data_IF_531754763696
#
_entry.id   IF_531754763696
#
_cell.length_a   1.000
_cell.length_b   1.000
_cell.length_c   1.000
_cell.angle_alpha   90.00
_cell.angle_beta   90.00
_cell.angle_gamma   90.00
#
_symmetry.space_group_name_H-M   'P 1'
#
loop_
_entity.id
_entity.type
_entity.pdbx_description
1 polymer ?
#
# COMPACT_ATOMS: atom_id res chain seq x y z
N UNK A 1 7.23 -12.32 41.63
CA UNK A 1 7.39 -13.08 40.07
C UNK A 1 6.64 -13.37 39.85
N UNK A 2 5.08 -12.92 39.72
CA UNK A 2 3.52 -12.97 39.57
C UNK A 2 4.15 -13.28 38.08
N UNK A 3 3.55 -14.53 37.29
CA UNK A 3 3.18 -14.49 36.24
C UNK A 3 1.85 -13.77 35.83
N UNK A 4 2.36 -12.98 34.89
CA UNK A 4 1.78 -11.89 34.01
C UNK A 4 0.37 -12.62 33.19
N UNK A 5 -0.94 -12.55 33.71
CA UNK A 5 -1.75 -13.11 33.43
C UNK A 5 -2.03 -12.77 31.42
N UNK A 6 -1.23 -13.65 30.76
CA UNK A 6 -1.71 -13.67 29.40
C UNK A 6 -3.07 -14.58 29.23
N UNK A 7 -4.19 -14.06 29.06
CA UNK A 7 -5.58 -15.55 28.79
C UNK A 7 -4.96 -16.76 28.44
N UNK A 8 -4.60 -18.06 28.88
CA UNK A 8 -4.07 -19.15 29.18
C UNK A 8 -4.48 -19.57 27.60
N UNK A 9 -4.63 -19.45 26.51
CA UNK A 9 -4.52 -20.22 25.08
C UNK A 9 -3.41 -19.95 24.45
N UNK A 10 -2.15 -18.96 24.30
CA UNK A 10 -1.19 -18.49 23.68
C UNK A 10 -0.20 -18.24 24.82
N UNK A 11 1.07 -18.60 24.20
CA UNK A 11 2.11 -18.70 24.97
C UNK A 11 3.22 -17.59 24.50
N UNK A 12 3.64 -16.77 25.52
CA UNK A 12 4.11 -15.13 25.63
C UNK A 12 4.85 -15.04 24.29
N UNK A 13 5.69 -16.14 23.81
CA UNK A 13 6.72 -16.55 23.02
C UNK A 13 5.84 -15.97 21.93
N UNK A 14 4.38 -16.42 21.25
CA UNK A 14 4.10 -16.31 20.45
C UNK A 14 3.33 -15.19 20.11
N UNK A 15 2.93 -14.57 20.75
CA UNK A 15 2.35 -12.81 21.10
C UNK A 15 3.32 -12.23 20.74
N UNK A 16 4.93 -12.50 21.19
CA UNK A 16 5.79 -11.25 21.01
C UNK A 16 6.18 -11.65 19.30
N UNK A 17 6.51 -12.83 19.10
CA UNK A 17 6.32 -13.33 17.49
C UNK A 17 5.74 -13.01 16.49
N UNK A 18 4.40 -12.56 16.97
CA UNK A 18 3.12 -11.84 16.07
C UNK A 18 3.27 -10.47 16.15
N UNK A 19 3.48 -9.61 17.07
CA UNK A 19 4.25 -8.56 17.23
C UNK A 19 4.80 -8.24 16.19
N UNK A 20 5.93 -8.48 16.38
CA UNK A 20 7.65 -8.52 16.01
C UNK A 20 6.94 -8.70 14.14
N UNK A 21 6.16 -9.57 13.56
CA UNK A 21 6.17 -10.02 12.09
C UNK A 21 5.15 -8.30 11.91
N UNK A 22 4.19 -8.35 12.85
CA UNK A 22 3.43 -7.22 12.29
C UNK A 22 3.89 -6.08 12.33
N UNK A 23 4.64 -5.62 13.04
CA UNK A 23 5.74 -4.32 13.23
C UNK A 23 6.35 -4.41 11.77
N UNK A 24 7.22 -5.51 11.59
CA UNK A 24 7.91 -5.62 9.90
C UNK A 24 7.10 -5.31 8.94
N UNK A 25 5.94 -5.94 9.11
CA UNK A 25 5.24 -5.60 7.72
C UNK A 25 4.59 -4.03 7.62
N UNK A 26 4.10 -3.50 8.56
CA UNK A 26 4.10 -1.59 8.93
C UNK A 26 5.15 -1.39 8.51
N UNK A 27 6.53 -1.34 9.05
CA UNK A 27 6.73 -0.59 8.35
C UNK A 27 7.47 -0.53 6.60
N UNK A 28 7.59 -1.59 6.36
CA UNK A 28 7.44 -2.10 5.14
C UNK A 28 6.63 -1.31 4.06
N UNK A 29 5.39 -1.14 4.75
CA UNK A 29 4.32 -0.63 4.00
C UNK A 29 4.29 0.76 3.88
N UNK A 30 4.83 1.24 4.68
CA UNK A 30 5.34 2.86 4.50
C UNK A 30 5.92 3.17 3.15
N UNK A 31 7.61 2.33 3.01
CA UNK A 31 8.42 2.85 1.87
C UNK A 31 7.21 2.38 0.46
N UNK A 32 6.69 1.13 0.52
CA UNK A 32 5.85 0.62 -0.59
C UNK A 32 4.78 1.62 -0.97
N UNK A 33 4.01 2.39 0.26
CA UNK A 33 3.25 2.95 -0.27
C UNK A 33 3.83 4.34 -1.06
N UNK A 34 5.02 4.99 -0.46
CA UNK A 34 5.60 5.96 -1.00
C UNK A 34 5.94 5.49 -2.16
N UNK A 35 6.27 4.40 -2.75
CA UNK A 35 6.88 3.96 -3.85
C UNK A 35 5.59 3.86 -5.13
N UNK A 36 4.69 3.39 -4.29
CA UNK A 36 3.34 3.40 -5.74
C UNK A 36 3.26 4.66 -5.76
N UNK A 37 2.76 5.36 -5.06
CA UNK A 37 2.48 7.18 -4.95
C UNK A 37 2.96 7.59 -5.88
N UNK A 38 4.55 7.68 -5.40
CA UNK A 38 5.80 7.91 -6.74
C UNK A 38 5.62 8.04 -7.93
N UNK A 39 5.40 6.59 -8.29
CA UNK A 39 5.07 5.68 -9.55
C UNK A 39 3.99 6.36 -10.32
N UNK A 40 2.96 6.99 -9.50
CA UNK A 40 1.95 7.22 -10.00
C UNK A 40 2.08 8.94 -10.63
N UNK A 41 2.19 9.25 -9.60
CA UNK A 41 2.47 10.71 -10.02
C UNK A 41 3.95 10.92 -11.46
N UNK A 42 4.77 9.93 -11.32
CA UNK A 42 5.99 10.30 -12.50
C UNK A 42 4.92 9.79 -13.70
N UNK A 43 3.97 8.41 -13.64
CA UNK A 43 3.21 8.11 -14.39
C UNK A 43 2.56 9.58 -15.42
N UNK A 44 1.92 10.26 -14.77
CA UNK A 44 1.12 11.27 -14.82
C UNK A 44 1.60 12.38 -15.31
N UNK A 45 2.60 12.74 -14.77
CA UNK A 45 3.51 13.83 -14.51
C UNK A 45 4.73 14.29 -15.68
N UNK A 46 5.13 13.25 -15.56
CA UNK A 46 6.14 13.14 -16.84
C UNK A 46 6.08 11.57 -17.45
N UNK A 47 5.04 11.49 -18.15
CA UNK A 47 5.02 10.24 -18.92
C UNK A 47 6.51 9.43 -20.13
N UNK A 48 7.03 11.18 -20.42
CA UNK A 48 8.54 10.77 -21.39
C UNK A 48 9.62 9.99 -20.67
N UNK A 49 9.69 10.65 -19.12
CA UNK A 49 10.54 9.94 -18.80
C UNK A 49 10.00 8.51 -17.69
N UNK A 50 9.10 8.38 -17.14
CA UNK A 50 8.71 7.59 -16.49
C UNK A 50 9.25 6.13 -17.10
N UNK A 51 9.19 5.42 -18.43
CA UNK A 51 9.96 4.87 -18.96
C UNK A 51 11.74 4.28 -18.44
N UNK A 52 12.03 5.25 -18.18
CA UNK A 52 13.68 5.14 -18.16
C UNK A 52 13.17 5.02 -16.70
N UNK A 53 12.73 5.42 -15.72
CA UNK A 53 12.95 5.68 -14.04
C UNK A 53 12.17 4.54 -13.33
N UNK A 54 10.72 4.20 -13.97
CA UNK A 54 10.15 2.99 -13.67
C UNK A 54 10.17 2.11 -14.71
N UNK A 55 11.93 1.30 -15.01
CA UNK A 55 12.02 0.34 -15.76
C UNK A 55 12.11 -1.00 -14.95
N UNK A 56 11.88 -2.28 -16.00
CA UNK A 56 11.66 -3.77 -15.21
C UNK A 56 12.69 -3.69 -14.03
N UNK A 57 14.36 -3.56 -14.33
CA UNK A 57 15.29 -3.34 -14.08
C UNK A 57 15.12 -3.02 -12.26
N UNK A 58 14.64 -1.25 -12.32
CA UNK A 58 14.82 -0.40 -11.58
C UNK A 58 13.82 -0.73 -10.73
N UNK A 59 12.55 -1.44 -10.86
CA UNK A 59 11.40 -2.07 -10.49
C UNK A 59 11.73 -3.15 -9.43
N UNK A 60 12.22 -4.38 -9.61
CA UNK A 60 13.12 -5.24 -9.45
C UNK A 60 13.99 -5.14 -8.14
N UNK A 61 14.57 -3.81 -8.24
CA UNK A 61 16.16 -3.54 -7.39
C UNK A 61 14.82 -2.66 -6.30
N UNK A 62 13.77 -2.01 -6.70
CA UNK A 62 12.83 -1.33 -5.48
C UNK A 62 12.24 -2.03 -4.32
N UNK A 63 11.54 -3.06 -5.36
CA UNK A 63 10.90 -4.12 -4.81
C UNK A 63 11.88 -4.93 -3.28
N UNK A 64 13.24 -5.06 -3.83
CA UNK A 64 14.10 -5.78 -3.31
C UNK A 64 14.80 -5.20 -1.97
N UNK A 65 15.00 -3.71 -2.40
CA UNK A 65 15.10 -2.85 -1.15
C UNK A 65 14.36 -2.31 0.00
N UNK A 66 12.62 -2.13 -0.55
CA UNK A 66 11.74 -2.63 0.09
C UNK A 66 11.60 -3.63 0.92
N UNK A 67 11.87 -4.80 0.73
CA UNK A 67 11.93 -5.93 1.53
C UNK A 67 13.52 -5.75 2.99
N UNK A 68 14.50 -5.07 2.16
CA UNK A 68 15.64 -5.24 3.04
C UNK A 68 15.90 -4.34 3.91
N UNK A 69 15.64 -3.28 3.72
CA UNK A 69 15.35 -1.90 4.49
C UNK A 69 15.12 -2.01 5.98
N UNK A 70 14.01 -2.90 6.02
CA UNK A 70 13.34 -2.74 7.61
C UNK A 70 14.62 -3.84 8.24
N UNK A 71 15.09 -5.01 7.80
CA UNK A 71 16.22 -5.54 8.43
C UNK A 71 16.42 -5.34 9.87
N UNK A 72 18.02 -4.21 9.19
CA UNK A 72 18.37 -3.63 10.39
C UNK A 72 17.44 -2.70 11.36
N UNK A 73 16.49 -2.18 11.04
CA UNK A 73 15.59 -1.56 11.60
C UNK A 73 15.33 -2.61 13.36
N UNK A 74 14.44 -3.80 12.57
CA UNK A 74 14.06 -4.90 13.10
C UNK A 74 15.55 -5.43 14.22
N UNK A 75 16.64 -5.40 13.35
CA UNK A 75 17.79 -5.77 14.52
C UNK A 75 17.70 -4.88 15.67
N UNK A 76 18.13 -3.84 15.17
CA UNK A 76 18.29 -2.64 16.33
C UNK A 76 17.05 -2.80 17.55
N UNK A 77 15.83 -3.62 17.20
CA UNK A 77 15.69 -3.86 18.79
C UNK A 77 16.23 -4.75 19.53
N UNK A 78 16.85 -5.83 19.30
CA UNK A 78 17.50 -6.90 19.70
C UNK A 78 18.45 -6.43 20.09
N UNK A 79 19.54 -5.54 19.63
CA UNK A 79 20.67 -4.91 20.09
C UNK A 79 21.04 -3.82 21.01
N UNK A 80 19.85 -2.96 20.97
CA UNK A 80 19.61 -2.05 22.23
C UNK A 80 19.25 -2.42 23.43
N UNK A 81 20.15 -2.35 24.46
CA UNK A 81 19.59 -2.13 25.73
C UNK A 81 18.10 -1.58 25.96
N UNK A 82 17.13 -2.33 26.74
CA UNK A 82 16.04 -1.87 26.92
C UNK A 82 14.84 -1.61 26.26
N UNK A 83 14.77 -2.54 24.86
CA UNK A 83 13.75 -2.63 23.96
C UNK A 83 12.98 -4.26 24.60
N UNK A 84 13.01 -4.19 25.49
CA UNK A 84 11.89 -5.76 25.92
C UNK A 84 10.92 -5.21 25.21
N UNK A 85 9.58 -6.21 25.04
CA UNK A 85 8.47 -6.67 24.10
C UNK A 85 7.47 -7.12 25.42
N UNK A 86 6.44 -6.78 25.67
CA UNK A 86 5.36 -7.57 27.12
C UNK A 86 4.37 -7.09 26.84
N UNK A 87 3.03 -7.96 26.99
CA UNK A 87 1.82 -7.83 26.53
C UNK A 87 1.46 -6.77 28.14
N UNK A 88 0.86 -6.12 27.62
CA UNK A 88 0.06 -4.95 28.46
C UNK A 88 -1.56 -4.71 28.69
N UNK A 89 -1.46 -5.41 29.99
CA UNK A 89 -3.10 -5.91 29.90
C UNK A 89 -4.43 -4.67 30.08
N UNK A 90 -3.59 -3.75 30.57
CA UNK A 90 -4.60 -2.37 30.82
C UNK A 90 -4.49 -2.04 29.20
N UNK A 91 -4.06 -2.01 28.49
CA UNK A 91 -3.90 -2.06 26.76
C UNK A 91 -4.39 -2.99 25.45
N UNK A 92 -4.64 -4.45 26.32
CA UNK A 92 -4.69 -5.61 25.62
C UNK A 92 -3.31 -5.91 24.29
N UNK A 93 -2.49 -5.08 24.42
CA UNK A 93 -1.56 -4.83 23.59
C UNK A 93 -0.32 -5.52 23.49
N UNK A 94 0.44 -5.94 22.95
CA UNK A 94 2.30 -5.84 23.20
C UNK A 94 2.84 -4.32 23.41
N UNK A 95 3.30 -4.03 24.35
CA UNK A 95 4.51 -2.72 24.15
C UNK A 95 5.62 -2.93 24.86
N UNK A 96 6.52 -1.70 24.74
CA UNK A 96 7.67 -2.03 25.32
C UNK A 96 7.63 -1.85 26.87
N UNK A 97 8.24 -2.80 27.50
CA UNK A 97 8.60 -3.17 28.56
C UNK A 97 9.41 -2.31 29.26
N UNK A 98 9.29 -1.57 30.60
CA UNK A 98 10.54 -0.55 30.94
C UNK A 98 11.31 -1.77 31.53
N UNK A 99 12.76 -1.78 31.27
CA UNK A 99 13.56 -2.11 32.17
C UNK A 99 14.12 -2.32 33.64
N UNK A 100 13.76 -0.90 34.09
CA UNK A 100 13.72 -0.06 35.77
C UNK A 100 12.90 0.56 35.78
N UNK A 101 12.33 0.76 36.77
CA UNK A 101 11.27 1.65 37.37
C UNK A 101 11.93 3.24 37.48
N UNK A 102 13.03 3.49 37.66
CA UNK A 102 13.70 4.72 37.26
C UNK A 102 13.62 5.16 36.13
N UNK A 103 12.96 4.59 34.80
CA UNK A 103 13.17 5.09 33.77
C UNK A 103 11.44 5.51 33.26
N UNK A 104 11.50 6.80 33.23
CA UNK A 104 9.96 7.29 32.79
C UNK A 104 9.09 6.92 31.67
N UNK A 105 10.47 6.66 30.77
CA UNK A 105 9.77 6.64 29.40
C UNK A 105 9.07 5.04 29.11
N UNK A 106 7.88 5.00 28.64
CA UNK A 106 6.89 3.80 28.27
C UNK A 106 7.29 3.93 26.53
N UNK A 107 8.36 4.09 26.11
CA UNK A 107 8.51 4.01 24.65
C UNK A 107 10.28 3.76 23.97
N UNK A 108 10.67 2.94 23.07
CA UNK A 108 11.52 2.24 22.55
C UNK A 108 12.27 3.77 21.60
N UNK A 109 13.50 3.91 21.68
CA UNK A 109 13.99 4.36 20.87
C UNK A 109 14.23 3.80 19.73
N UNK A 110 14.17 2.84 19.28
CA UNK A 110 13.97 2.81 17.84
C UNK A 110 12.90 2.61 17.06
N UNK A 111 11.44 2.04 18.10
CA UNK A 111 10.33 2.74 17.32
C UNK A 111 10.14 3.88 17.33
N UNK A 112 10.90 4.65 18.27
CA UNK A 112 10.54 6.26 17.56
C UNK A 112 11.01 6.56 16.68
N UNK A 113 12.29 6.53 16.46
CA UNK A 113 12.76 6.57 15.28
C UNK A 113 12.44 6.08 13.76
N UNK A 114 11.82 5.00 14.38
CA UNK A 114 11.41 4.39 13.32
C UNK A 114 10.06 4.81 12.63
N UNK A 115 9.03 5.03 13.42
CA UNK A 115 7.41 5.58 13.51
C UNK A 115 7.71 7.07 12.99
N UNK A 116 8.92 7.92 13.57
CA UNK A 116 9.17 9.28 12.97
C UNK A 116 9.56 9.01 11.57
N UNK A 117 10.34 8.34 11.12
CA UNK A 117 11.06 7.95 9.58
C UNK A 117 9.43 7.59 8.95
N UNK A 118 8.84 7.07 9.08
CA UNK A 118 7.31 5.90 8.65
C UNK A 118 5.94 7.38 8.21
N UNK A 119 7.06 7.97 9.58
CA UNK A 119 5.54 9.18 9.48
C UNK A 119 6.05 10.68 8.11
N UNK A 120 7.08 10.33 8.64
CA UNK A 120 8.07 11.43 7.05
C UNK A 120 7.29 11.25 5.56
N UNK A 121 8.09 9.87 5.54
CA UNK A 121 7.67 9.54 3.96
C UNK A 121 6.20 9.12 3.54
N UNK A 122 5.40 8.51 4.57
CA UNK A 122 3.37 8.84 4.41
C UNK A 122 3.56 10.06 4.59
N UNK A 123 3.80 10.89 4.86
CA UNK A 123 3.34 12.58 4.13
C UNK A 123 3.76 12.62 3.02
N UNK A 124 4.92 12.23 2.96
CA UNK A 124 5.72 12.64 0.90
C UNK A 124 5.02 11.96 0.26
N UNK A 125 3.87 10.68 0.90
CA UNK A 125 3.41 10.12 -0.06
C UNK A 125 1.99 10.99 -0.52
N UNK A 126 1.72 11.28 0.89
CA UNK A 126 0.71 12.50 0.32
C UNK A 126 0.77 13.28 -0.32
N UNK A 127 1.80 14.38 -0.28
CA UNK A 127 2.12 14.92 -1.38
C UNK A 127 2.31 14.60 -2.53
N UNK A 128 2.71 13.57 -2.72
CA UNK A 128 2.84 12.75 -4.61
C UNK A 128 1.25 12.72 -4.81
N UNK A 129 0.24 12.11 -3.31
CA UNK A 129 -0.92 12.15 -3.90
C UNK A 129 -1.71 13.50 -4.37
N UNK A 130 -1.27 14.44 -3.86
CA UNK A 130 -1.74 15.66 -4.25
C UNK A 130 -1.22 16.49 -5.50
N UNK A 131 -0.08 16.38 -5.49
CA UNK A 131 0.34 16.47 -7.06
C UNK A 131 -0.40 15.54 -8.18
N UNK A 132 -0.57 14.73 -7.87
CA UNK A 132 -1.18 13.54 -8.99
C UNK A 132 -2.69 14.18 -9.38
N UNK A 133 -3.66 14.49 -8.31
CA UNK A 133 -5.04 14.68 -7.93
C UNK A 133 -4.83 16.11 -9.00
N UNK A 134 -3.96 16.77 -8.50
CA UNK A 134 -3.85 18.43 -9.30
C UNK A 134 -3.69 18.33 -10.94
N UNK A 135 -2.72 17.12 -10.87
CA UNK A 135 -2.48 16.87 -12.82
C UNK A 135 -3.74 16.14 -13.48
N UNK A 136 -4.19 15.66 -12.43
CA UNK A 136 -5.64 14.95 -13.02
C UNK A 136 -6.41 15.68 -13.44
N UNK A 137 -6.64 16.36 -12.57
CA UNK A 137 -8.10 17.39 -12.96
C UNK A 137 -7.62 18.29 -14.02
N UNK A 138 -6.47 19.02 -14.17
CA UNK A 138 -5.80 19.40 -15.58
C UNK A 138 -6.29 18.59 -16.74
N UNK A 139 -6.02 17.70 -16.90
CA UNK A 139 -5.83 16.60 -17.91
C UNK A 139 -7.16 16.36 -17.88
N UNK A 140 -8.20 16.38 -16.83
CA UNK A 140 -9.93 15.87 -17.21
C UNK A 140 -10.35 16.97 -17.90
N UNK A 141 -10.16 18.83 -17.43
CA UNK A 141 -10.28 19.63 -17.55
C UNK A 141 -9.80 20.02 -19.40
N UNK A 142 -8.83 19.15 -19.87
CA UNK A 142 -8.51 19.66 -21.29
C UNK A 142 -9.09 18.73 -22.30
N UNK A 143 -10.08 17.88 -21.45
CA UNK A 143 -10.69 16.89 -22.54
C UNK A 143 -9.81 16.08 -23.40
N UNK A 144 -8.21 15.56 -22.79
CA UNK A 144 -7.27 14.77 -23.53
C UNK A 144 -7.56 13.29 -22.76
N UNK A 145 -8.83 12.77 -22.89
CA UNK A 145 -8.71 11.30 -22.28
C UNK A 145 -8.49 10.42 -23.01
N UNK A 146 -7.06 9.76 -22.11
CA UNK A 146 -6.50 8.81 -22.30
C UNK A 146 -7.55 7.25 -22.24
N UNK A 147 -7.27 6.20 -23.17
CA UNK A 147 -7.95 5.01 -22.79
C UNK A 147 -8.03 4.63 -21.89
N UNK A 148 -6.82 4.52 -21.08
CA UNK A 148 -7.09 3.87 -19.85
C UNK A 148 -6.99 5.01 -18.80
N UNK A 149 -7.17 6.24 -18.78
CA UNK A 149 -7.53 7.23 -17.54
C UNK A 149 -8.17 6.74 -16.44
N UNK A 150 -9.70 6.80 -17.16
CA UNK A 150 -10.84 6.02 -15.87
C UNK A 150 -10.40 4.95 -14.98
N UNK A 151 -9.37 3.96 -15.19
CA UNK A 151 -8.95 3.45 -14.77
C UNK A 151 -7.65 3.28 -13.85
N UNK A 152 -7.12 4.18 -14.36
CA UNK A 152 -5.28 4.84 -13.41
C UNK A 152 -6.16 6.04 -12.30
N UNK A 153 -7.50 6.80 -12.42
CA UNK A 153 -8.15 7.83 -11.72
C UNK A 153 -8.44 6.25 -10.22
N UNK A 154 -9.55 5.62 -10.79
CA UNK A 154 -9.62 4.72 -9.42
C UNK A 154 -8.53 3.89 -8.96
N UNK A 155 -7.74 3.38 -9.53
CA UNK A 155 -6.32 3.19 -8.68
C UNK A 155 -5.73 4.08 -7.98
N UNK A 156 -5.61 5.25 -8.40
CA UNK A 156 -5.52 6.90 -7.61
C UNK A 156 -6.65 6.97 -6.23
N UNK A 157 -7.81 6.97 -6.76
CA UNK A 157 -8.44 7.20 -5.66
C UNK A 157 -8.20 5.72 -4.29
N UNK A 158 -8.18 4.65 -4.72
CA UNK A 158 -7.91 3.25 -3.94
C UNK A 158 -6.25 3.94 -3.22
N UNK A 159 -5.49 3.77 -3.22
CA UNK A 159 -4.09 4.20 -2.74
C UNK A 159 -4.11 5.29 -1.76
N UNK A 160 -4.83 6.53 -2.28
CA UNK A 160 -4.99 7.71 -1.87
C UNK A 160 -5.77 7.45 -0.10
N UNK A 161 -7.24 7.11 -0.29
CA UNK A 161 -7.86 6.08 0.99
C UNK A 161 -7.03 5.86 1.75
N UNK A 162 -6.05 5.01 1.19
CA UNK A 162 -5.30 3.78 1.95
C UNK A 162 -3.80 4.93 2.61
N UNK A 163 -3.16 5.61 1.86
CA UNK A 163 -2.10 6.47 2.54
C UNK A 163 -2.69 7.34 3.68
N UNK A 164 -3.86 8.08 3.46
CA UNK A 164 -5.00 9.27 4.42
C UNK A 164 -4.90 8.55 5.56
N UNK A 165 -5.36 7.13 5.42
CA UNK A 165 -5.85 6.10 6.76
C UNK A 165 -4.48 5.95 7.42
N UNK A 166 -3.37 5.47 6.52
CA UNK A 166 -2.27 5.27 7.16
C UNK A 166 -1.51 6.12 8.08
N UNK A 167 -1.78 7.44 7.72
CA UNK A 167 -1.08 8.93 7.69
C UNK A 167 -1.82 9.68 9.22
N UNK A 168 -2.97 9.09 9.39
CA UNK A 168 -3.89 9.57 10.53
C UNK A 168 -3.49 8.36 11.57
N UNK A 169 -3.25 7.13 11.23
CA UNK A 169 -2.84 6.13 11.92
C UNK A 169 -1.39 6.33 12.99
N UNK A 170 -0.45 6.74 12.24
CA UNK A 170 1.01 6.88 12.22
C UNK A 170 0.62 8.28 13.01
N UNK A 171 -0.14 9.53 12.62
CA UNK A 171 -0.03 10.63 13.67
C UNK A 171 -0.57 10.58 15.09
N UNK A 172 -1.60 9.54 15.12
CA UNK A 172 -1.67 8.89 16.27
C UNK A 172 -1.17 8.64 17.08
N UNK A 173 -0.31 7.44 16.69
CA UNK A 173 0.82 6.77 17.40
C UNK A 173 2.17 7.63 17.49
N UNK A 174 2.45 8.51 16.93
CA UNK A 174 3.49 9.63 17.48
C UNK A 174 3.48 10.16 18.58
N UNK A 175 1.98 10.69 18.27
CA UNK A 175 1.14 12.13 19.40
C UNK A 175 1.18 11.49 20.71
N UNK A 176 0.81 9.77 20.46
CA UNK A 176 0.66 8.89 21.63
C UNK A 176 1.86 8.85 22.68
N UNK A 177 2.95 8.71 21.63
CA UNK A 177 4.48 8.73 21.48
C UNK A 177 4.86 9.69 22.42
N UNK A 178 4.87 10.82 22.19
CA UNK A 178 5.18 11.60 23.02
C UNK A 178 4.16 12.48 23.90
N UNK A 179 2.58 12.06 24.33
CA UNK A 179 2.40 12.48 25.49
C UNK A 179 2.68 12.07 26.79
N UNK A 180 2.92 12.92 27.25
CA UNK A 180 2.84 12.85 29.29
C UNK A 180 1.85 12.81 29.91
N UNK A 181 0.58 13.42 29.35
CA UNK A 181 -0.29 13.25 30.25
C UNK A 181 -1.20 12.07 30.48
N UNK A 182 -1.67 11.99 31.89
CA UNK A 182 -2.58 10.77 32.39
C UNK A 182 -3.48 10.53 31.93
N UNK A 183 -4.34 11.32 30.30
CA UNK A 183 -5.40 10.67 30.28
C UNK A 183 -5.30 10.13 28.71
N UNK A 184 -3.70 9.73 28.94
CA UNK A 184 -3.22 9.18 27.22
C UNK A 184 -4.42 7.57 26.80
N UNK A 185 -5.03 7.18 27.68
CA UNK A 185 -5.80 6.12 27.47
C UNK A 185 -6.50 5.72 26.22
N UNK A 186 -7.57 6.87 26.37
CA UNK A 186 -8.47 7.73 24.97
C UNK A 186 -7.53 7.53 23.49
N UNK A 187 -6.69 8.05 23.85
CA UNK A 187 -5.92 8.23 22.68
C UNK A 187 -5.07 7.12 21.90
N UNK A 188 -4.86 6.39 23.07
CA UNK A 188 -4.27 5.10 22.86
C UNK A 188 -4.97 4.11 22.25
N UNK A 189 -6.67 4.28 22.14
CA UNK A 189 -7.34 3.10 22.28
C UNK A 189 -7.69 3.93 20.67
N UNK A 190 -8.02 5.21 20.32
CA UNK A 190 -7.40 5.49 19.39
C UNK A 190 -7.05 5.17 18.61
N UNK A 191 -5.81 5.29 18.94
CA UNK A 191 -4.16 4.89 18.09
C UNK A 191 -4.82 3.22 17.47
N UNK A 192 -5.10 2.47 18.57
CA UNK A 192 -5.41 1.23 17.95
C UNK A 192 -6.19 0.49 17.52
N UNK A 193 -7.26 1.38 17.48
CA UNK A 193 -8.62 1.21 16.66
C UNK A 193 -8.39 1.37 15.23
N UNK A 194 -7.34 2.48 14.99
CA UNK A 194 -6.84 3.23 13.47
C UNK A 194 -6.13 2.63 13.02
N UNK A 195 -5.32 1.93 13.36
CA UNK A 195 -4.40 1.13 13.03
C UNK A 195 -4.96 -0.60 12.52
N UNK A 196 -5.82 -1.01 13.29
CA UNK A 196 -6.92 -2.07 12.63
C UNK A 196 -7.24 -1.45 11.57
N UNK A 197 -8.28 -0.09 11.56
CA UNK A 197 -9.09 0.37 10.87
C UNK A 197 -7.91 0.16 9.28
N UNK A 198 -6.88 0.87 9.06
CA UNK A 198 -5.68 1.26 8.31
C UNK A 198 -5.74 -0.38 7.58
N UNK A 199 -5.24 -1.54 8.54
CA UNK A 199 -5.29 -3.41 8.03
C UNK A 199 -6.51 -3.19 7.15
N UNK A 200 -7.73 -2.95 7.54
CA UNK A 200 -8.81 -3.35 7.14
C UNK A 200 -8.91 -2.26 5.95
N UNK A 201 -8.86 -1.55 5.78
CA UNK A 201 -9.07 -0.52 4.47
C UNK A 201 -8.11 -1.06 3.44
N UNK A 202 -6.64 -1.46 3.67
CA UNK A 202 -5.41 -2.25 2.46
C UNK A 202 -6.50 -3.04 1.91
N UNK A 203 -7.24 -4.08 2.78
CA UNK A 203 -8.29 -5.08 1.53
C UNK A 203 -9.83 -4.54 1.04
N UNK A 204 -10.12 -3.72 2.32
CA UNK A 204 -11.19 -2.99 1.69
C UNK A 204 -11.46 -2.37 0.45
N UNK A 205 -10.24 -0.95 0.33
CA UNK A 205 -10.20 -0.16 -0.75
C UNK A 205 -9.96 -1.02 -2.11
N UNK A 206 -9.15 -2.46 -1.80
CA UNK A 206 -9.00 -3.41 -3.25
C UNK A 206 -10.60 -3.37 -3.84
N UNK A 207 -11.39 -4.04 -2.71
CA UNK A 207 -12.89 -4.11 -3.17
C UNK A 207 -13.48 -3.30 -3.90
N UNK A 208 -13.49 -2.19 -2.99
CA UNK A 208 -14.41 -0.87 -3.64
C UNK A 208 -14.15 -0.29 -4.55
N UNK A 209 -12.52 -0.14 -5.05
CA UNK A 209 -12.06 0.71 -5.71
C UNK A 209 -11.93 -0.41 -7.49
N UNK A 210 -11.69 -1.81 -6.98
CA UNK A 210 -11.57 -2.59 -8.45
C UNK A 210 -12.82 -3.03 -8.91
N UNK A 211 -12.98 -3.14 -9.58
CA UNK A 211 -14.34 -4.20 -10.08
C UNK A 211 -13.77 -5.11 -10.60
N UNK A 212 -12.97 -5.64 -11.13
CA UNK A 212 -12.20 -6.91 -11.79
C UNK A 212 -12.06 -7.67 -10.29
N UNK A 213 -12.00 -6.97 -9.32
CA UNK A 213 -11.62 -8.08 -7.98
C UNK A 213 -13.15 -8.42 -7.29
N UNK A 214 -13.82 -7.52 -7.68
CA UNK A 214 -15.74 -6.92 -6.80
C UNK A 214 -16.17 -8.28 -7.53
N UNK A 215 -16.07 -8.27 -9.11
CA UNK A 215 -16.81 -9.42 -9.83
C UNK A 215 -16.43 -10.79 -9.68
N UNK A 216 -15.19 -10.42 -9.02
CA UNK A 216 -14.61 -12.65 -8.88
C UNK A 216 -15.31 -12.67 -7.58
N UNK A 217 -15.66 -11.46 -6.42
CA UNK A 217 -15.72 -12.07 -5.23
C UNK A 217 -17.67 -11.93 -5.40
N UNK A 218 -18.07 -11.50 -6.02
CA UNK A 218 -19.64 -11.58 -6.45
C UNK A 218 -19.99 -12.76 -7.39
N UNK A 219 -19.02 -13.47 -8.33
CA UNK A 219 -19.62 -14.79 -8.84
C UNK A 219 -19.77 -13.92 -10.19
N UNK A 220 -19.62 -12.87 -10.28
CA UNK A 220 -20.19 -12.36 -11.91
C UNK A 220 -19.21 -12.73 -12.87
N UNK A 221 -18.93 -13.90 -13.87
CA UNK A 221 -18.25 -14.21 -14.97
C UNK A 221 -18.53 -13.10 -15.86
N UNK A 222 -17.48 -11.85 -15.83
CA UNK A 222 -17.75 -10.94 -17.34
C UNK A 222 -17.31 -12.16 -18.65
N UNK A 223 -18.90 -12.21 -19.25
CA UNK A 223 -19.20 -13.03 -20.50
C UNK A 223 -18.03 -12.34 -21.18
N UNK A 224 -17.17 -12.51 -22.16
CA UNK A 224 -15.93 -12.53 -22.83
C UNK A 224 -16.38 -11.66 -24.21
N UNK A 225 -17.29 -11.70 -24.52
CA UNK A 225 -18.30 -11.38 -25.67
C UNK A 225 -18.70 -9.91 -26.25
N UNK A 226 -19.02 -9.12 -24.23
CA UNK A 226 -19.19 -7.88 -24.62
C UNK A 226 -18.17 -6.67 -24.53
N UNK A 227 -16.72 -7.37 -24.71
CA UNK A 227 -15.59 -6.73 -25.13
C UNK A 227 -15.26 -6.77 -26.41
N UNK A 228 -15.61 -8.35 -27.43
CA UNK A 228 -15.49 -8.44 -28.40
C UNK A 228 -16.88 -6.97 -29.34
N UNK A 229 -17.90 -6.65 -28.74
CA UNK A 229 -19.30 -6.31 -29.57
C UNK A 229 -18.76 -4.48 -29.47
N UNK A 230 -18.03 -4.30 -28.47
CA UNK A 230 -17.46 -2.80 -28.02
C UNK A 230 -16.71 -2.30 -29.29
N UNK A 231 -15.69 -3.41 -29.25
CA UNK A 231 -14.52 -3.17 -30.04
C UNK A 231 -14.93 -2.71 -31.68
N UNK A 232 -15.86 -3.80 -32.06
CA UNK A 232 -17.11 -3.85 -33.50
C UNK A 232 -17.76 -2.49 -33.71
N UNK A 233 -18.36 -2.05 -32.33
CA UNK A 233 -19.22 -1.04 -32.47
C UNK A 233 -18.45 0.14 -32.72
N UNK A 234 -17.13 0.46 -31.95
CA UNK A 234 -16.33 1.47 -32.00
C UNK A 234 -15.24 1.68 -33.11
N UNK A 235 -15.25 0.49 -34.03
CA UNK A 235 -14.41 0.49 -35.29
C UNK A 235 -15.41 0.70 -36.39
N UNK A 236 -16.48 0.40 -36.16
CA UNK A 236 -17.79 0.47 -37.19
C UNK A 236 -18.17 2.09 -36.68
N UNK A 237 -17.95 2.62 -35.90
CA UNK A 237 -18.30 4.25 -35.53
C UNK A 237 -16.91 5.00 -36.18
N UNK A 238 -15.63 4.70 -36.11
CA UNK A 238 -14.51 4.90 -36.95
C UNK A 238 -14.55 5.02 -38.07
N UNK A 239 -15.16 3.86 -38.73
CA UNK A 239 -14.74 3.62 -40.66
C UNK A 239 -15.89 4.27 -40.70
N UNK A 240 -17.16 5.07 -40.34
CA UNK A 240 -17.96 5.93 -41.14
C UNK A 240 -17.42 7.41 -41.31
N UNK A 241 -16.49 7.78 -40.25
CA UNK A 241 -16.05 9.41 -40.34
C UNK A 241 -14.66 8.80 -41.19
N UNK A 242 -14.19 8.22 -41.56
CA UNK A 242 -12.95 7.98 -42.89
C UNK A 242 -13.79 7.61 -44.23
N UNK A 243 -13.77 8.66 -44.99
CA UNK A 243 -14.05 8.30 -46.72
C UNK A 243 -12.95 7.53 -46.91
N UNK A 244 -12.33 6.53 -47.40
CA UNK A 244 -11.62 6.32 -48.43
C UNK A 244 -9.97 5.61 -47.96
N UNK A 245 -10.48 4.73 -47.09
CA UNK A 245 -9.00 4.05 -47.54
C UNK A 245 -9.61 2.49 -46.95
N UNK A 246 -9.57 1.79 -48.22
CA UNK A 246 -9.55 0.49 -48.93
C UNK A 246 -9.00 -1.02 -47.67
N UNK A 247 -9.63 -1.87 -47.37
CA UNK A 247 -9.47 -2.36 -46.25
C UNK A 247 -7.84 -3.37 -46.54
N UNK A 248 -6.82 -3.33 -45.91
CA UNK A 248 -5.39 -3.74 -45.93
C UNK A 248 -6.05 -5.00 -45.35
N UNK A 249 -6.49 -6.47 -45.86
CA UNK A 249 -6.26 -7.48 -45.84
C UNK A 249 -5.01 -8.02 -45.20
N UNK A 250 -5.48 -8.82 -43.79
CA UNK A 250 -4.22 -9.48 -43.30
C UNK A 250 -4.69 -10.72 -43.23
N UNK A 251 -4.15 -11.76 -43.86
CA UNK A 251 -4.12 -13.25 -44.27
C UNK A 251 -3.35 -13.67 -42.50
N UNK A 252 -4.41 -14.33 -42.19
CA UNK A 252 -3.99 -15.09 -40.95
C UNK A 252 -2.79 -16.60 -41.73
N UNK A 253 -1.43 -16.33 -41.13
CA UNK A 253 -0.75 -17.66 -41.11
C UNK A 253 -0.85 -18.45 -40.17
N UNK A 254 -0.91 -20.01 -40.86
CA UNK A 254 -1.18 -20.77 -41.11
C UNK A 254 -0.18 -21.69 -40.04
N UNK A 255 -0.33 -22.36 -39.00
CA UNK A 255 0.40 -22.99 -38.26
C UNK A 255 -0.13 -24.80 -38.33
N UNK A 256 0.79 -25.45 -39.37
CA UNK A 256 0.79 -26.71 -39.72
C UNK A 256 2.00 -26.85 -40.54
N UNK A 257 2.62 -28.26 -39.74
CA UNK A 257 3.96 -28.81 -39.79
C UNK A 257 5.00 -28.03 -40.00
N UNK A 258 5.58 -29.37 -38.71
CA UNK A 258 7.07 -29.77 -38.58
C UNK A 258 6.84 -30.41 -37.04
N UNK A 259 6.11 -31.75 -37.31
CA UNK A 259 6.88 -32.38 -36.73
C UNK A 259 7.75 -33.67 -37.91
N UNK A 260 8.95 -34.30 -37.75
CA UNK A 260 9.64 -35.07 -38.21
C UNK A 260 10.90 -34.07 -38.81
N UNK A 261 12.14 -33.98 -38.57
CA UNK A 261 13.13 -35.15 -38.87
C UNK A 261 14.22 -34.85 -38.18
N UNK A 262 15.25 -36.01 -37.90
CA UNK A 262 15.92 -36.36 -36.93
C UNK A 262 16.76 -35.49 -35.80
#
# INVERSE_FOLDING_TARGET
MELMLQYNFFSPPFGIAAFTIGYYFTLQACVMHQVVSANRMLAVCIPLKYRSVFSKRNITYLIILCWVEVIPIMASYFVFPCNEIGYSPTLYEYVFVKCDPNIERDFSWSGTVANRFCFVVCFAAMFCDVVTLVKIILIKRSGIQQKNFSRDVRFFGQTSVQNLTMMVALTLVVLVNNSTTEDGLILQIFAFCTLILTQLNNALALILFNPEVRDRFIGKKRDYSDKYNTNIATNSVCNRIAPNRGPLTFEPLNNDNMSKSS
#
